data_IF_914007313437
#
_entry.id   IF_914007313437
#
_cell.length_a   1.000
_cell.length_b   1.000
_cell.length_c   1.000
_cell.angle_alpha   90.00
_cell.angle_beta   90.00
_cell.angle_gamma   90.00
#
_symmetry.space_group_name_H-M   'P 1'
#
loop_
_entity.id
_entity.type
_entity.pdbx_description
1 polymer ?
#
# COMPACT_ATOMS: atom_id res chain seq x y z
N UNK A 1 48.11 -20.38 17.61
CA UNK A 1 48.17 -19.62 16.53
C UNK A 1 46.31 -18.97 16.86
N UNK A 2 46.13 -17.95 17.59
CA UNK A 2 44.86 -17.40 17.64
C UNK A 2 44.95 -16.36 16.92
N UNK A 3 44.22 -16.38 15.49
CA UNK A 3 43.60 -15.67 14.87
C UNK A 3 42.95 -14.25 15.87
N UNK A 4 43.81 -12.96 15.36
CA UNK A 4 42.78 -11.76 16.01
C UNK A 4 41.52 -11.34 15.47
N UNK A 5 40.38 -10.86 16.24
CA UNK A 5 39.13 -10.37 15.70
C UNK A 5 40.00 -8.81 15.54
N UNK A 6 39.22 -8.59 13.89
CA UNK A 6 38.88 -7.12 13.89
C UNK A 6 38.16 -6.21 14.83
N UNK A 7 38.95 -4.74 15.15
CA UNK A 7 37.86 -3.77 16.15
C UNK A 7 36.61 -3.58 15.24
N UNK A 8 35.19 -3.64 15.93
CA UNK A 8 34.30 -3.02 16.10
C UNK A 8 33.93 -1.43 16.23
N UNK A 9 34.12 -0.66 14.84
CA UNK A 9 34.40 0.36 15.14
C UNK A 9 32.51 1.00 14.88
N UNK A 10 32.14 0.55 16.08
CA UNK A 10 30.79 1.22 16.45
C UNK A 10 30.37 1.96 18.02
N UNK A 11 29.89 3.51 18.14
CA UNK A 11 29.96 4.30 18.77
C UNK A 11 29.34 3.57 20.09
N UNK A 12 29.52 3.24 21.29
CA UNK A 12 29.03 2.87 22.60
C UNK A 12 27.01 3.29 22.74
N UNK A 13 26.67 3.52 21.98
CA UNK A 13 24.99 4.12 22.02
C UNK A 13 24.27 3.65 20.73
N UNK A 14 24.47 2.89 20.53
CA UNK A 14 23.54 2.39 18.73
C UNK A 14 22.17 0.97 19.76
N UNK A 15 21.28 1.21 19.92
CA UNK A 15 20.52 0.24 20.07
C UNK A 15 19.47 -0.62 19.11
N UNK A 16 20.62 -0.28 18.34
CA UNK A 16 20.05 -1.49 16.89
C UNK A 16 21.38 -1.39 15.78
N UNK A 17 21.77 -2.82 15.11
CA UNK A 17 22.77 -3.31 14.24
C UNK A 17 22.42 -2.20 12.92
N UNK A 18 24.03 -2.33 12.49
CA UNK A 18 23.77 -1.75 10.91
C UNK A 18 24.19 -2.74 10.43
N UNK A 19 23.33 -2.71 9.24
CA UNK A 19 23.18 -2.93 7.83
C UNK A 19 23.66 -2.27 6.85
N UNK A 20 24.71 -3.08 6.10
CA UNK A 20 25.01 -2.08 4.80
C UNK A 20 24.47 -3.71 3.79
N UNK A 21 23.77 -2.37 2.65
CA UNK A 21 23.25 -2.75 1.42
C UNK A 21 23.60 -2.08 0.01
N UNK A 22 23.69 -2.71 -0.78
CA UNK A 22 23.81 -1.81 -1.78
C UNK A 22 22.79 -2.17 -2.98
N UNK A 23 22.40 -1.03 -3.86
CA UNK A 23 21.38 -1.20 -4.93
C UNK A 23 22.10 -0.98 -6.07
N UNK A 24 21.92 -2.17 -7.06
CA UNK A 24 21.82 -1.22 -8.80
C UNK A 24 20.71 -1.25 -9.12
N UNK A 25 20.50 -0.43 -9.74
CA UNK A 25 19.17 -0.62 -10.72
C UNK A 25 18.87 -1.39 -11.61
N UNK A 26 17.68 -2.31 -11.75
CA UNK A 26 17.67 -2.70 -13.25
C UNK A 26 17.30 -1.96 -14.40
N UNK A 27 17.91 -2.99 -15.32
CA UNK A 27 17.71 -2.75 -16.79
C UNK A 27 16.23 -2.31 -16.95
N UNK A 28 15.71 -3.16 -16.64
CA UNK A 28 13.91 -2.92 -16.68
C UNK A 28 13.62 -3.73 -15.59
N UNK A 29 12.74 -2.27 -15.09
CA UNK A 29 11.89 -2.36 -13.90
C UNK A 29 10.94 -3.57 -13.97
N UNK A 30 10.38 -4.14 -12.73
CA UNK A 30 9.56 -5.44 -12.71
C UNK A 30 7.86 -4.22 -13.09
N UNK A 31 7.95 -3.73 -12.77
CA UNK A 31 6.57 -2.57 -12.58
C UNK A 31 6.50 -1.46 -13.73
N UNK A 32 6.14 -1.25 -14.78
CA UNK A 32 6.41 -0.31 -15.87
C UNK A 32 4.78 0.54 -15.76
N UNK A 33 4.43 0.82 -14.28
CA UNK A 33 3.65 1.93 -13.88
C UNK A 33 4.06 3.33 -13.51
N UNK A 34 3.46 4.33 -13.50
CA UNK A 34 3.72 5.74 -13.04
C UNK A 34 4.05 5.57 -11.18
N UNK A 35 5.40 6.24 -10.68
CA UNK A 35 6.18 5.00 -9.58
C UNK A 35 4.53 5.93 -8.58
N UNK A 36 4.03 7.23 -8.46
CA UNK A 36 2.47 7.90 -7.80
C UNK A 36 1.65 6.66 -7.78
N UNK A 37 1.37 5.63 -8.65
CA UNK A 37 0.22 4.91 -8.62
C UNK A 37 0.69 3.89 -7.98
N UNK A 38 1.95 3.29 -8.21
CA UNK A 38 2.89 1.96 -7.46
C UNK A 38 2.79 2.18 -6.39
N UNK A 39 3.07 3.58 -5.84
CA UNK A 39 3.36 3.71 -4.35
C UNK A 39 1.84 3.68 -3.51
N UNK A 40 1.03 4.30 -4.66
CA UNK A 40 -0.28 4.64 -3.78
C UNK A 40 -1.16 3.39 -3.30
N UNK A 41 -0.92 1.94 -4.50
CA UNK A 41 -1.43 0.56 -4.50
C UNK A 41 -0.43 0.25 -3.42
N UNK A 42 0.72 -0.12 -3.06
CA UNK A 42 1.54 -0.25 -1.82
C UNK A 42 1.32 0.32 -0.98
N UNK A 43 1.06 1.51 -0.51
CA UNK A 43 1.23 2.00 0.60
C UNK A 43 -0.65 1.48 1.71
N UNK A 44 -1.72 1.49 -0.13
CA UNK A 44 -3.04 0.85 0.72
C UNK A 44 -3.12 -0.14 1.16
N UNK A 45 -2.46 -1.57 0.24
CA UNK A 45 -2.74 -2.97 0.88
C UNK A 45 -1.24 -2.93 2.17
N UNK A 46 -0.65 -2.35 2.45
CA UNK A 46 0.59 -2.28 3.50
C UNK A 46 -0.23 -1.61 4.58
N UNK A 47 -1.18 -0.75 4.54
CA UNK A 47 -1.89 -0.28 5.53
C UNK A 47 -2.15 -1.18 6.80
N UNK A 48 -2.50 -2.41 6.65
CA UNK A 48 -3.62 -3.05 7.59
C UNK A 48 -2.50 -4.65 7.67
N UNK A 49 -1.47 -4.47 8.10
CA UNK A 49 -0.21 -5.67 8.04
C UNK A 49 -1.22 -6.54 8.69
N UNK A 50 -2.00 -6.74 9.96
CA UNK A 50 -2.65 -8.04 10.30
C UNK A 50 -3.82 -8.80 9.27
N UNK A 51 -4.16 -7.75 8.45
CA UNK A 51 -5.18 -7.73 7.80
C UNK A 51 -5.21 -8.79 6.58
N UNK A 52 -5.95 -9.41 5.72
CA UNK A 52 -5.78 -9.61 4.05
C UNK A 52 -5.64 -8.44 3.54
N UNK A 53 -5.36 -8.58 2.15
CA UNK A 53 -4.83 -7.45 1.58
C UNK A 53 -6.22 -7.32 1.30
N UNK A 54 -7.40 -7.30 0.87
CA UNK A 54 -8.49 -7.03 0.73
C UNK A 54 -8.54 -5.82 1.46
N UNK A 55 -8.50 -5.67 2.86
CA UNK A 55 -8.95 -4.50 3.36
C UNK A 55 -8.39 -3.44 3.36
N UNK A 56 -6.57 -3.30 2.93
CA UNK A 56 -6.10 -2.08 2.37
C UNK A 56 -6.55 -1.85 0.52
N UNK A 57 -6.74 -2.74 -0.05
CA UNK A 57 -7.17 -2.51 -1.00
C UNK A 57 -8.71 -2.13 -1.58
N UNK A 58 -9.71 -2.21 -0.68
CA UNK A 58 -10.58 -1.51 0.03
C UNK A 58 -10.60 0.06 0.19
N UNK A 59 -9.76 0.47 0.30
CA UNK A 59 -9.41 1.77 0.30
C UNK A 59 -8.90 3.17 -0.49
N UNK A 60 -8.56 1.67 -1.70
CA UNK A 60 -8.73 3.12 -2.92
C UNK A 60 -9.85 3.36 -3.60
N UNK A 61 -10.72 2.64 -3.03
CA UNK A 61 -12.09 3.31 -3.37
C UNK A 61 -13.06 4.25 -2.88
N UNK A 62 -13.98 4.84 -2.75
CA UNK A 62 -15.15 5.32 -1.97
C UNK A 62 -16.06 4.21 -1.70
N UNK A 63 -16.60 4.30 -0.47
CA UNK A 63 -17.14 4.03 0.53
C UNK A 63 -18.55 3.50 -0.84
N UNK A 64 -19.37 4.00 -1.76
CA UNK A 64 -20.22 3.79 -2.18
C UNK A 64 -20.19 2.43 -3.77
N UNK A 65 -18.67 2.51 -3.64
CA UNK A 65 -18.42 1.53 -4.79
C UNK A 65 -17.22 0.33 -4.33
N UNK A 66 -16.62 0.84 -3.23
CA UNK A 66 -15.91 -0.24 -2.46
C UNK A 66 -15.67 -1.54 -2.79
N UNK A 67 -16.98 -2.28 -2.64
CA UNK A 67 -17.60 -4.12 -2.49
C UNK A 67 -16.81 -4.22 -4.01
N UNK A 68 -17.36 -3.82 -4.94
CA UNK A 68 -17.47 -4.42 -6.45
C UNK A 68 -16.15 -3.54 -7.42
N UNK A 69 -15.72 -2.71 -6.92
CA UNK A 69 -14.65 -2.33 -7.03
C UNK A 69 -12.94 -3.01 -6.67
N UNK A 70 -13.18 -3.56 -5.88
CA UNK A 70 -11.81 -4.16 -4.98
C UNK A 70 -12.44 -5.68 -5.29
N UNK A 71 -13.12 -6.30 -5.41
CA UNK A 71 -13.43 -7.43 -6.15
C UNK A 71 -13.14 -8.03 -7.59
N UNK A 72 -13.28 -6.01 -8.55
CA UNK A 72 -12.79 -6.05 -9.50
C UNK A 72 -11.58 -6.41 -9.98
N UNK A 73 -11.13 -5.43 -8.86
CA UNK A 73 -9.15 -5.22 -9.29
C UNK A 73 -8.69 -6.52 -8.98
N UNK A 74 -9.01 -6.97 -7.74
CA UNK A 74 -8.51 -8.66 -7.26
C UNK A 74 -8.47 -9.43 -8.53
N UNK A 75 -9.59 -9.67 -9.60
CA UNK A 75 -10.15 -10.72 -10.16
C UNK A 75 -9.32 -10.35 -11.41
N UNK A 76 -9.09 -9.26 -11.51
CA UNK A 76 -8.23 -8.53 -12.96
C UNK A 76 -6.74 -8.69 -12.82
N UNK A 77 -6.17 -8.75 -10.92
CA UNK A 77 -4.95 -9.03 -11.10
C UNK A 77 -4.56 -10.33 -10.55
N UNK A 78 -5.59 -11.42 -10.44
CA UNK A 78 -5.39 -12.84 -10.48
C UNK A 78 -4.59 -12.92 -8.95
N UNK A 79 -5.07 -12.18 -8.10
CA UNK A 79 -4.44 -11.92 -6.74
C UNK A 79 -5.82 -12.75 -6.06
N UNK A 80 -5.21 -13.76 -4.93
CA UNK A 80 -6.51 -14.12 -3.75
C UNK A 80 -6.09 -13.03 -2.76
N UNK A 81 -7.77 -12.61 -2.22
CA UNK A 81 -8.13 -12.07 -1.44
C UNK A 81 -7.95 -11.97 -0.06
N UNK A 82 -7.29 -13.14 0.50
CA UNK A 82 -7.23 -14.14 1.92
C UNK A 82 -5.44 -13.81 1.94
N UNK A 83 -4.32 -13.20 0.94
CA UNK A 83 -3.32 -13.15 1.05
C UNK A 83 -2.83 -12.05 2.16
N UNK A 84 -1.67 -12.41 2.96
CA UNK A 84 -1.59 -11.14 3.60
C UNK A 84 -0.86 -10.01 2.98
N UNK A 85 -0.54 -9.01 3.28
CA UNK A 85 0.44 -7.72 2.29
C UNK A 85 2.01 -8.03 2.31
N UNK A 86 2.53 -9.09 3.02
CA UNK A 86 3.74 -9.76 3.19
C UNK A 86 4.13 -10.85 2.53
N UNK A 87 3.02 -11.71 1.71
CA UNK A 87 2.93 -12.69 0.64
C UNK A 87 2.50 -12.21 -0.43
N UNK A 88 2.01 -10.91 -0.92
CA UNK A 88 2.03 -10.65 -2.16
C UNK A 88 3.31 -11.01 -2.83
N UNK A 89 3.85 -11.12 -3.81
CA UNK A 89 4.91 -11.27 -4.71
C UNK A 89 4.92 -10.00 -5.49
N UNK A 90 6.18 -9.32 -5.75
CA UNK A 90 6.59 -8.47 -6.94
C UNK A 90 5.90 -8.31 -8.36
N UNK A 91 5.64 -9.78 -9.17
CA UNK A 91 4.77 -10.03 -9.76
C UNK A 91 3.24 -9.46 -9.48
N UNK A 92 2.56 -9.95 -8.33
CA UNK A 92 1.01 -9.56 -8.36
C UNK A 92 1.07 -7.96 -7.79
N UNK A 93 2.12 -7.45 -7.24
CA UNK A 93 2.01 -5.68 -7.22
C UNK A 93 2.15 -5.11 -8.95
N UNK A 94 2.93 -5.98 -9.84
CA UNK A 94 2.43 -5.42 -11.37
C UNK A 94 1.10 -5.42 -11.77
N UNK A 95 0.78 -7.14 -11.33
CA UNK A 95 -0.90 -7.31 -11.52
C UNK A 95 -1.77 -6.11 -11.43
N UNK A 96 -1.40 -5.67 -10.12
CA UNK A 96 -2.55 -5.06 -9.22
C UNK A 96 -2.38 -3.34 -10.13
N UNK A 97 -1.15 -3.21 -9.97
CA UNK A 97 -0.60 -1.74 -10.32
C UNK A 97 -1.35 -1.27 -12.01
N UNK A 98 -1.53 -2.37 -12.72
CA UNK A 98 -1.72 -2.39 -14.24
C UNK A 98 -3.23 -2.14 -14.11
N UNK A 99 -3.57 -3.51 -13.22
CA UNK A 99 -5.32 -3.40 -12.90
C UNK A 99 -6.17 -2.08 -12.90
N UNK A 100 -5.38 -1.37 -11.60
CA UNK A 100 -5.66 -0.28 -10.88
C UNK A 100 -5.69 1.06 -12.08
N UNK A 101 -4.64 0.75 -12.44
CA UNK A 101 -4.30 2.03 -13.88
C UNK A 101 -4.98 1.90 -15.03
N UNK A 102 -5.76 0.76 -15.27
CA UNK A 102 -6.87 0.74 -16.23
C UNK A 102 -8.40 1.20 -15.41
N UNK A 103 -8.19 1.18 -14.17
CA UNK A 103 -9.63 1.55 -13.57
C UNK A 103 -9.17 2.99 -13.44
N UNK A 104 -8.34 3.73 -13.06
CA UNK A 104 -7.82 5.20 -13.34
C UNK A 104 -8.51 5.83 -14.41
N UNK A 105 -8.18 4.89 -15.60
CA UNK A 105 -8.21 5.75 -16.73
C UNK A 105 -9.61 5.69 -16.92
N UNK A 106 -10.54 4.64 -16.97
CA UNK A 106 -11.90 5.05 -16.91
C UNK A 106 -12.73 5.80 -15.66
N UNK A 107 -12.32 5.58 -14.65
CA UNK A 107 -12.03 7.04 -13.47
C UNK A 107 -11.09 7.77 -13.16
N UNK A 108 -10.70 8.76 -13.66
CA UNK A 108 -9.98 9.95 -12.99
C UNK A 108 -10.13 10.12 -11.79
N UNK A 109 -11.18 10.14 -11.08
CA UNK A 109 -11.51 10.60 -9.70
C UNK A 109 -10.32 9.52 -9.01
N UNK A 110 -10.18 8.31 -9.08
CA UNK A 110 -10.09 7.31 -8.72
C UNK A 110 -8.42 7.35 -8.36
N UNK A 111 -7.64 8.22 -8.63
CA UNK A 111 -6.37 8.74 -8.70
C UNK A 111 -6.25 9.39 -7.34
N UNK A 112 -6.86 10.02 -7.44
CA UNK A 112 -7.20 11.53 -6.52
C UNK A 112 -7.70 10.95 -5.08
N UNK A 113 -8.60 9.96 -5.31
CA UNK A 113 -9.55 9.49 -3.99
C UNK A 113 -8.38 9.61 -2.92
N UNK A 114 -8.83 10.12 -1.65
CA UNK A 114 -8.37 9.83 -0.29
C UNK A 114 -9.30 9.24 0.27
N UNK A 115 -9.20 8.23 0.88
CA UNK A 115 -10.21 7.69 1.86
C UNK A 115 -10.17 8.38 3.70
N UNK A 116 -9.54 9.13 3.53
CA UNK A 116 -8.80 9.51 5.21
C UNK A 116 -9.66 11.08 5.08
N UNK A 117 -9.98 11.92 3.97
CA UNK A 117 -10.90 12.84 3.59
C UNK A 117 -12.08 12.29 3.50
N UNK A 118 -12.79 11.33 3.03
CA UNK A 118 -13.70 11.04 3.27
C UNK A 118 -14.04 10.70 4.53
N UNK A 119 -13.39 9.81 5.49
CA UNK A 119 -13.70 9.82 6.81
C UNK A 119 -13.57 10.35 7.98
N UNK A 120 -13.04 11.91 7.45
CA UNK A 120 -12.98 13.30 8.11
C UNK A 120 -14.45 13.74 7.71
N UNK A 121 -14.32 13.81 6.88
CA UNK A 121 -16.21 14.23 6.24
C UNK A 121 -17.16 13.46 7.37
N UNK A 122 -17.00 12.80 6.92
CA UNK A 122 -18.10 11.44 7.67
C UNK A 122 -18.18 11.86 9.35
N UNK A 123 -17.23 11.98 9.94
CA UNK A 123 -17.13 12.67 10.98
C UNK A 123 -17.62 14.02 11.91
N UNK A 124 -17.38 15.27 11.01
CA UNK A 124 -17.69 16.07 11.01
C UNK A 124 -19.21 16.82 10.77
N UNK A 125 -19.53 15.46 9.45
CA UNK A 125 -21.45 15.70 9.37
C UNK A 125 -21.49 15.06 10.72
N UNK A 126 -21.71 14.00 11.41
CA UNK A 126 -21.78 13.23 12.65
C UNK A 126 -21.92 14.14 13.43
N UNK A 127 -20.88 14.99 14.02
CA UNK A 127 -20.74 16.27 15.30
C UNK A 127 -21.67 17.10 14.96
N UNK A 128 -22.11 18.01 13.68
CA UNK A 128 -22.85 18.19 13.12
C UNK A 128 -24.43 18.27 13.51
N UNK A 129 -24.74 16.76 13.41
CA UNK A 129 -26.03 16.51 13.42
C UNK A 129 -26.27 16.26 14.76
N UNK A 130 -25.13 15.89 15.64
CA UNK A 130 -25.35 16.34 17.38
C UNK A 130 -25.59 17.39 18.11
N UNK A 131 -25.12 18.32 17.36
CA UNK A 131 -24.85 19.71 17.84
C UNK A 131 -26.68 20.35 17.58
N UNK A 132 -27.39 20.03 16.70
CA UNK A 132 -27.89 20.29 15.85
C UNK A 132 -29.88 20.05 16.67
N UNK A 133 -29.07 18.48 17.63
CA UNK A 133 -29.97 17.96 17.92
C UNK A 133 -30.13 18.22 19.62
N UNK A 134 -29.45 19.31 20.19
CA UNK A 134 -29.26 19.85 21.65
C UNK A 134 -29.90 21.00 21.18
#
# INVERSE_FOLDING_TARGET
MKGRALPRSGGENETVDVGVVHFTPLVKPHIQQPFKLVEKVVKNVFQFRRKHCYKGLEMLFPESQRLGMTEELLRRADVDPTLRPADISISQFRALADSYSRLCRADHTLFSYDFREELRQKRQRHRQAKRERR
#
